data_IF_193643464870
#
_entry.id   IF_193643464870
#
_cell.length_a   1.000
_cell.length_b   1.000
_cell.length_c   1.000
_cell.angle_alpha   90.00
_cell.angle_beta   90.00
_cell.angle_gamma   90.00
#
_symmetry.space_group_name_H-M   'P 1'
#
loop_
_entity.id
_entity.type
_entity.pdbx_description
1 polymer ?
#
# COMPACT_ATOMS: atom_id res chain seq x y z
N UNK A 1 4.18 44.88 18.91
CA UNK A 1 3.63 43.69 18.85
C UNK A 1 4.05 43.11 17.78
N UNK A 2 5.22 41.78 17.78
CA UNK A 2 5.88 41.08 16.97
C UNK A 2 5.05 40.30 16.15
N UNK A 3 5.05 40.74 14.93
CA UNK A 3 4.30 39.84 13.97
C UNK A 3 5.05 38.43 14.13
N UNK A 4 4.04 37.66 13.74
CA UNK A 4 4.14 36.11 13.83
C UNK A 4 4.96 36.15 12.79
N UNK A 5 5.97 35.38 11.91
CA UNK A 5 6.20 35.02 10.81
C UNK A 5 5.05 34.00 10.51
N UNK A 6 4.70 34.84 8.87
CA UNK A 6 3.80 33.88 8.02
C UNK A 6 4.43 32.69 7.91
N UNK A 7 4.01 31.83 7.97
CA UNK A 7 4.67 29.89 7.43
C UNK A 7 4.04 30.54 6.16
N UNK A 8 5.07 30.08 5.12
CA UNK A 8 5.11 29.54 3.89
C UNK A 8 4.14 28.57 3.68
N UNK A 9 2.85 28.32 2.85
CA UNK A 9 2.43 26.48 3.30
C UNK A 9 3.19 25.57 1.96
N UNK A 10 3.12 25.06 3.07
CA UNK A 10 3.91 23.28 1.92
C UNK A 10 2.94 23.22 1.04
N UNK A 11 3.13 22.30 0.25
CA UNK A 11 3.02 21.37 -0.83
C UNK A 11 1.92 20.48 -0.10
N UNK A 12 2.55 20.12 1.01
CA UNK A 12 1.10 19.28 1.60
C UNK A 12 -0.55 20.24 1.74
N UNK A 13 0.02 21.19 2.37
CA UNK A 13 -1.41 22.48 2.61
C UNK A 13 -2.14 22.36 1.43
N UNK A 14 -1.71 21.87 0.39
CA UNK A 14 -2.54 21.83 -1.41
C UNK A 14 -3.52 20.86 -0.97
N UNK A 15 -3.43 19.72 -0.35
CA UNK A 15 -4.19 18.59 -0.59
C UNK A 15 -5.51 18.67 0.09
N UNK A 16 -6.91 18.01 -0.63
CA UNK A 16 -7.82 18.28 0.31
C UNK A 16 -7.90 17.96 1.45
N UNK A 17 -8.30 18.64 2.33
CA UNK A 17 -9.06 18.25 3.45
C UNK A 17 -8.94 17.11 4.07
N UNK A 18 -10.06 16.83 3.39
CA UNK A 18 -10.31 14.80 3.53
C UNK A 18 -9.11 13.84 3.56
N UNK A 19 -7.95 14.43 2.84
CA UNK A 19 -7.19 12.90 1.99
C UNK A 19 -5.66 13.46 3.63
N UNK A 20 -5.39 14.68 4.25
CA UNK A 20 -5.15 15.37 4.79
C UNK A 20 -5.32 14.70 6.27
N UNK A 21 -7.00 14.71 6.59
CA UNK A 21 -7.29 13.99 8.10
C UNK A 21 -7.28 12.67 7.57
N UNK A 22 -7.03 12.21 6.49
CA UNK A 22 -7.07 10.55 6.51
C UNK A 22 -5.80 9.83 6.79
N UNK A 23 -4.62 10.84 5.92
CA UNK A 23 -3.29 10.66 6.25
C UNK A 23 -3.18 10.85 7.62
N UNK A 24 -3.71 11.70 8.53
CA UNK A 24 -3.34 11.90 10.20
C UNK A 24 -4.00 11.29 10.74
N UNK A 25 -5.02 10.44 10.45
CA UNK A 25 -5.58 9.14 11.06
C UNK A 25 -5.23 7.96 11.18
N UNK A 26 -3.77 7.85 10.03
CA UNK A 26 -3.29 6.59 9.81
C UNK A 26 -2.14 6.97 10.73
N UNK A 27 -2.00 8.09 11.37
CA UNK A 27 -0.99 7.99 12.53
C UNK A 27 0.44 7.76 12.09
N UNK A 28 1.01 7.14 11.15
CA UNK A 28 2.29 7.19 10.95
C UNK A 28 2.97 7.99 9.46
N UNK A 29 4.08 8.87 10.41
CA UNK A 29 4.43 9.90 9.42
C UNK A 29 4.11 10.57 8.88
N UNK A 30 2.74 11.48 9.20
CA UNK A 30 1.67 11.92 8.49
C UNK A 30 2.38 13.11 8.09
N UNK A 31 3.41 13.84 8.55
CA UNK A 31 3.49 14.80 7.37
C UNK A 31 4.56 14.73 6.68
N UNK A 32 5.75 13.71 6.64
CA UNK A 32 6.28 12.98 5.18
C UNK A 32 4.96 12.34 4.43
N UNK A 33 4.25 11.62 4.82
CA UNK A 33 3.94 11.42 4.04
C UNK A 33 2.74 12.28 3.26
N UNK A 34 2.32 13.51 3.90
CA UNK A 34 1.41 14.20 3.42
C UNK A 34 2.08 15.40 2.30
N UNK A 35 3.63 15.61 2.47
CA UNK A 35 4.89 15.99 1.47
C UNK A 35 4.96 15.03 0.40
N UNK A 36 4.96 13.61 0.78
CA UNK A 36 5.65 13.01 -0.42
C UNK A 36 4.00 12.88 -1.86
N UNK A 37 2.85 13.02 -1.03
CA UNK A 37 1.92 12.59 -1.59
C UNK A 37 1.86 13.58 -2.21
N UNK A 38 2.20 14.92 -1.76
CA UNK A 38 1.83 16.24 -2.45
C UNK A 38 2.76 16.72 -3.36
N UNK A 39 3.56 16.22 -3.88
CA UNK A 39 4.88 16.05 -4.55
C UNK A 39 4.76 15.40 -5.76
N UNK A 40 3.65 14.26 -5.78
CA UNK A 40 3.64 13.02 -6.60
C UNK A 40 2.07 13.38 -7.21
N UNK A 41 1.12 14.09 -6.38
CA UNK A 41 0.19 15.04 -7.22
C UNK A 41 0.30 15.80 -7.70
N UNK A 42 1.19 16.66 -7.69
CA UNK A 42 2.21 17.52 -8.37
C UNK A 42 1.02 18.75 -9.12
N UNK A 43 0.31 19.33 -8.11
CA UNK A 43 -0.94 19.91 -8.19
C UNK A 43 -2.34 19.28 -8.85
N UNK A 44 -2.52 18.43 -9.35
CA UNK A 44 -3.78 18.17 -9.94
C UNK A 44 -4.86 17.49 -9.16
N UNK A 45 -5.97 17.93 -9.21
CA UNK A 45 -7.30 17.82 -9.05
C UNK A 45 -7.17 15.99 -7.88
N UNK A 46 -7.22 15.99 -6.83
CA UNK A 46 -7.68 14.66 -6.37
C UNK A 46 -9.64 14.41 -6.59
N UNK A 47 -9.66 13.52 -7.60
CA UNK A 47 -10.91 12.56 -7.79
C UNK A 47 -11.48 11.60 -6.32
N UNK A 48 -10.48 11.15 -6.18
CA UNK A 48 -10.64 10.30 -4.58
C UNK A 48 -9.29 9.30 -4.11
N UNK A 49 -9.34 9.21 -2.98
CA UNK A 49 -8.44 8.70 -2.33
C UNK A 49 -8.44 7.28 -1.41
N UNK A 50 -7.73 6.95 -0.94
CA UNK A 50 -7.47 5.51 0.30
C UNK A 50 -6.28 5.48 0.67
N UNK A 51 -6.16 6.07 1.80
CA UNK A 51 -5.12 5.66 2.77
C UNK A 51 -5.52 4.37 3.91
N UNK A 52 -4.83 3.53 3.73
CA UNK A 52 -4.74 2.41 4.60
C UNK A 52 -3.10 2.15 5.33
N UNK A 53 -3.37 1.66 6.67
CA UNK A 53 -2.41 1.36 7.30
C UNK A 53 -2.16 -0.04 7.80
N UNK A 54 -0.77 -0.79 7.09
CA UNK A 54 -1.52 -2.12 7.39
C UNK A 54 -0.10 -2.31 8.64
N UNK A 55 -0.17 -3.75 9.22
CA UNK A 55 0.69 -3.62 10.37
C UNK A 55 0.92 -5.43 10.00
N UNK A 56 2.07 -6.15 9.48
CA UNK A 56 2.66 -7.32 9.70
C UNK A 56 3.38 -7.52 10.42
N UNK A 57 3.40 -8.77 11.05
CA UNK A 57 4.34 -9.47 11.97
C UNK A 57 5.19 -10.49 11.18
N UNK A 58 6.35 -9.94 10.94
CA UNK A 58 7.49 -11.25 10.46
C UNK A 58 8.41 -11.63 11.38
N UNK A 59 8.28 -12.80 11.71
CA UNK A 59 9.15 -13.47 13.01
C UNK A 59 8.99 -12.37 13.81
N UNK A 60 10.25 -11.43 14.08
CA UNK A 60 10.37 -11.01 15.52
C UNK A 60 10.19 -9.72 15.20
N UNK A 61 9.88 -9.10 13.69
CA UNK A 61 9.68 -7.66 13.48
C UNK A 61 8.40 -7.31 13.22
N UNK A 62 7.84 -6.07 13.98
CA UNK A 62 6.09 -5.41 13.28
C UNK A 62 6.95 -4.37 12.49
N UNK A 63 6.09 -4.81 11.23
CA UNK A 63 6.22 -3.59 9.67
C UNK A 63 5.57 -2.95 9.73
N UNK A 64 5.31 -1.67 10.38
CA UNK A 64 4.34 -1.16 9.95
C UNK A 64 4.21 0.03 8.44
N UNK A 65 3.54 0.08 7.45
CA UNK A 65 3.45 0.94 6.09
C UNK A 65 2.21 1.42 6.12
N UNK A 66 2.36 2.35 5.25
CA UNK A 66 0.93 3.24 4.98
C UNK A 66 1.12 3.37 3.53
N UNK A 67 0.07 2.96 2.90
CA UNK A 67 -0.18 2.83 1.21
C UNK A 67 -1.17 4.30 1.04
N UNK A 68 -1.01 5.36 0.71
CA UNK A 68 -1.55 6.23 -0.11
C UNK A 68 -2.02 6.10 -1.93
N UNK A 69 -3.36 5.92 -1.79
CA UNK A 69 -3.46 5.88 -3.35
C UNK A 69 -4.71 7.14 -3.34
N UNK A 70 -4.27 7.71 -4.28
CA UNK A 70 -4.95 9.01 -5.24
C UNK A 70 -4.99 9.04 -6.58
N UNK A 71 -6.52 8.94 -6.68
CA UNK A 71 -6.81 9.03 -8.24
C UNK A 71 -6.83 10.54 -8.15
N UNK A 72 -6.31 10.67 -9.54
CA UNK A 72 -6.23 12.37 -10.65
C UNK A 72 -7.28 12.45 -11.80
N UNK A 73 -6.93 13.06 -12.36
CA UNK A 73 -8.12 13.06 -13.95
C UNK A 73 -7.33 12.57 -14.65
N UNK A 74 -6.32 11.94 -14.72
CA UNK A 74 -4.56 11.50 -15.74
C UNK A 74 -4.33 10.40 -15.41
N UNK A 75 -4.00 9.67 -13.54
CA UNK A 75 -3.12 9.04 -13.07
C UNK A 75 -4.26 8.56 -11.97
N UNK A 76 -3.51 7.03 -11.64
CA UNK A 76 -3.14 7.16 -10.14
C UNK A 76 -1.65 7.11 -9.67
N UNK A 77 -1.75 7.69 -8.51
CA UNK A 77 -0.85 8.08 -7.64
C UNK A 77 -0.69 7.40 -6.33
N UNK A 78 0.38 6.58 -6.21
CA UNK A 78 0.93 5.00 -5.12
C UNK A 78 1.12 6.12 -4.02
N UNK A 79 1.68 6.23 -3.23
CA UNK A 79 2.27 6.58 -1.85
C UNK A 79 2.71 4.95 -1.20
N UNK A 80 3.85 5.13 -0.74
CA UNK A 80 4.25 3.93 -0.04
C UNK A 80 5.31 4.56 1.39
N UNK A 81 4.57 4.68 2.47
CA UNK A 81 6.06 5.00 3.49
C UNK A 81 6.14 4.09 4.67
N UNK A 82 7.26 3.46 4.64
CA UNK A 82 7.42 2.08 5.45
C UNK A 82 8.80 2.51 6.65
N UNK A 83 8.85 1.52 7.32
CA UNK A 83 10.32 2.10 8.37
C UNK A 83 10.82 0.79 8.53
N UNK A 84 12.30 0.78 8.50
CA UNK A 84 13.02 -0.81 8.53
C UNK A 84 14.14 -0.28 9.76
N UNK A 85 14.29 -1.38 10.16
CA UNK A 85 15.76 -1.01 11.59
C UNK A 85 17.03 -1.86 10.26
N UNK A 86 17.95 -1.22 10.04
CA UNK A 86 19.24 -1.34 9.92
C UNK A 86 19.89 -2.95 10.45
N UNK A 87 20.31 -3.44 9.92
CA UNK A 87 20.39 -4.69 10.86
C UNK A 87 22.16 -4.42 10.93
N UNK A 88 22.95 -3.48 9.91
CA UNK A 88 24.07 -3.26 10.19
C UNK A 88 24.24 -2.31 11.68
N UNK A 89 23.44 -1.25 12.11
CA UNK A 89 23.34 -0.06 13.08
C UNK A 89 23.16 -1.06 14.53
N UNK A 90 22.76 -2.56 14.47
CA UNK A 90 22.38 -3.49 15.59
C UNK A 90 23.72 -4.24 15.67
N UNK A 91 24.81 -4.51 14.62
CA UNK A 91 25.63 -5.17 14.51
C UNK A 91 26.28 -5.06 15.35
N UNK A 92 26.69 -4.04 16.48
CA UNK A 92 28.21 -3.35 17.54
C UNK A 92 27.23 -4.37 18.96
N UNK A 93 26.42 -4.28 18.97
CA UNK A 93 25.79 -4.56 20.10
C UNK A 93 25.46 -5.57 20.67
N UNK A 94 26.74 -6.56 22.03
CA UNK A 94 26.54 -7.58 22.83
C UNK A 94 25.20 -8.03 22.92
N UNK A 95 24.56 -9.15 21.99
CA UNK A 95 23.16 -9.81 22.77
C UNK A 95 23.53 -10.71 23.37
N UNK A 96 24.11 -10.48 25.27
CA UNK A 96 23.91 -10.64 26.34
C UNK A 96 22.61 -10.51 26.43
N UNK A 97 21.75 -11.76 27.37
CA UNK A 97 20.68 -12.25 27.54
C UNK A 97 19.70 -11.52 28.65
N UNK A 98 19.64 -10.12 28.15
CA UNK A 98 18.89 -9.47 28.67
C UNK A 98 18.31 -8.03 27.86
N UNK A 99 18.14 -8.47 26.67
CA UNK A 99 17.57 -6.92 25.54
C UNK A 99 16.68 -7.75 25.56
N UNK A 100 15.84 -8.27 25.57
CA UNK A 100 14.28 -8.22 25.02
C UNK A 100 13.52 -7.72 25.56
N UNK A 101 13.74 -6.46 26.61
CA UNK A 101 13.12 -5.15 27.11
C UNK A 101 13.63 -4.02 27.29
N UNK A 102 14.85 -3.99 25.91
CA UNK A 102 14.68 -2.50 25.25
C UNK A 102 14.46 -2.41 23.91
N UNK A 103 12.87 -1.50 24.39
CA UNK A 103 12.09 -1.12 22.96
C UNK A 103 13.38 -0.28 22.08
N UNK A 104 14.11 -1.02 20.89
CA UNK A 104 14.86 -0.67 20.17
C UNK A 104 14.61 1.17 19.79
N UNK A 105 15.39 2.26 20.39
CA UNK A 105 14.89 3.51 20.29
C UNK A 105 14.49 3.44 18.69
N UNK A 106 13.36 3.80 18.40
CA UNK A 106 12.78 4.38 17.06
C UNK A 106 13.73 5.47 16.35
N UNK A 107 14.43 6.04 17.22
CA UNK A 107 15.35 7.10 16.52
C UNK A 107 16.79 6.52 15.62
N UNK A 108 17.06 5.25 15.56
CA UNK A 108 17.87 4.70 14.79
C UNK A 108 17.08 4.09 13.36
N UNK A 109 15.40 4.23 13.21
CA UNK A 109 14.79 3.39 11.94
C UNK A 109 14.71 4.47 10.90
N UNK A 110 15.39 3.54 9.99
CA UNK A 110 14.97 4.72 8.69
C UNK A 110 13.81 4.29 7.88
N UNK A 111 13.61 5.15 7.71
CA UNK A 111 12.24 5.70 6.69
C UNK A 111 12.58 5.66 5.81
N UNK A 112 11.68 5.05 4.72
CA UNK A 112 11.66 5.36 3.28
C UNK A 112 10.27 5.84 2.76
N UNK A 113 10.29 6.54 1.93
CA UNK A 113 9.31 6.65 1.39
C UNK A 113 8.85 6.81 -0.24
N UNK A 114 8.25 5.92 -0.79
CA UNK A 114 8.30 6.03 -2.35
C UNK A 114 6.85 6.49 -2.48
N UNK A 115 6.81 7.24 -4.55
CA UNK A 115 5.71 7.42 -4.62
C UNK A 115 6.08 6.73 -6.56
N UNK A 116 4.39 6.51 -6.53
CA UNK A 116 4.66 6.01 -8.35
C UNK A 116 3.76 6.73 -8.70
N UNK A 117 4.02 6.89 -10.21
CA UNK A 117 2.47 7.93 -10.83
C UNK A 117 2.43 6.89 -11.89
N UNK A 118 1.22 6.49 -11.91
CA UNK A 118 0.59 5.17 -12.97
C UNK A 118 -0.60 6.01 -13.73
N UNK A 119 -0.18 6.14 -15.26
CA UNK A 119 -1.09 6.65 -16.14
C UNK A 119 -2.34 5.68 -16.06
N UNK A 120 -3.69 6.50 -16.10
CA UNK A 120 -4.67 5.67 -16.17
C UNK A 120 -5.03 4.69 -17.36
N UNK A 121 -4.36 4.48 -18.38
CA UNK A 121 -4.53 3.84 -19.67
C UNK A 121 -3.56 2.48 -19.15
N UNK A 122 -2.35 2.59 -18.24
CA UNK A 122 -1.62 1.57 -17.78
C UNK A 122 -1.99 0.53 -16.94
N UNK A 123 -3.33 1.25 -16.19
CA UNK A 123 -4.22 0.60 -15.34
C UNK A 123 -4.75 -0.55 -15.96
N UNK A 124 -4.28 -2.03 -15.61
CA UNK A 124 -4.76 -3.24 -16.88
C UNK A 124 -5.89 -4.14 -15.78
N UNK A 125 -5.56 -4.24 -14.82
CA UNK A 125 -7.14 -4.48 -13.80
C UNK A 125 -7.66 -3.52 -12.19
N UNK A 126 -8.66 -3.87 -12.05
CA UNK A 126 -9.49 -3.23 -10.86
C UNK A 126 -9.76 -4.46 -10.23
N UNK A 127 -9.87 -5.21 -9.21
CA UNK A 127 -10.28 -6.34 -8.54
C UNK A 127 -10.42 -6.10 -7.46
N UNK A 128 -11.99 -5.83 -6.87
CA UNK A 128 -12.76 -6.29 -5.58
C UNK A 128 -12.85 -7.77 -5.07
N UNK A 129 -12.31 -8.05 -4.09
CA UNK A 129 -12.61 -9.39 -3.24
C UNK A 129 -13.78 -8.93 -2.56
N UNK A 130 -14.41 -9.89 -2.03
CA UNK A 130 -15.53 -9.46 -0.85
C UNK A 130 -15.44 -10.73 -0.26
N UNK A 131 -15.03 -10.71 1.12
CA UNK A 131 -15.60 -11.73 2.15
C UNK A 131 -16.78 -11.53 3.03
N UNK A 132 -17.41 -12.75 2.91
CA UNK A 132 -18.80 -12.64 3.74
C UNK A 132 -18.38 -13.87 4.81
N UNK A 133 -18.52 -13.29 6.28
CA UNK A 133 -18.39 -14.41 7.38
C UNK A 133 -19.10 -15.30 7.26
N UNK A 134 -20.63 -15.19 6.62
CA UNK A 134 -22.05 -16.61 6.86
C UNK A 134 -22.43 -16.24 5.76
N UNK A 135 -22.55 -17.24 4.24
CA UNK A 135 -23.64 -17.15 3.56
C UNK A 135 -24.83 -17.53 3.93
N UNK A 136 -25.36 -17.96 4.74
CA UNK A 136 -26.41 -18.25 5.65
C UNK A 136 -27.05 -17.01 6.05
N UNK A 137 -26.28 -16.13 6.43
CA UNK A 137 -26.74 -14.69 7.01
C UNK A 137 -26.81 -13.45 6.27
N UNK A 138 -25.96 -13.92 4.69
CA UNK A 138 -25.85 -13.07 3.78
C UNK A 138 -27.75 -12.24 3.93
N UNK A 139 -27.27 -11.18 3.62
CA UNK A 139 -28.19 -10.10 3.30
C UNK A 139 -28.50 -9.56 1.74
N UNK A 140 -28.82 -9.25 0.81
CA UNK A 140 -28.26 -8.67 -0.35
C UNK A 140 -28.00 -6.85 -0.15
N UNK A 141 -26.85 -6.38 -0.75
CA UNK A 141 -26.57 -5.57 -0.59
C UNK A 141 -25.34 -5.19 0.49
N UNK A 142 -25.34 -6.07 1.42
CA UNK A 142 -24.39 -6.00 2.83
C UNK A 142 -22.96 -5.84 2.06
N UNK A 143 -22.74 -7.13 1.21
CA UNK A 143 -21.58 -7.31 0.64
C UNK A 143 -20.43 -7.70 1.41
N UNK A 144 -20.63 -8.10 2.72
CA UNK A 144 -19.45 -8.43 3.65
C UNK A 144 -18.96 -7.28 4.40
N UNK A 145 -17.73 -7.64 5.50
CA UNK A 145 -17.35 -6.59 6.49
C UNK A 145 -16.10 -6.79 6.16
N UNK A 146 -15.28 -7.48 5.14
CA UNK A 146 -14.04 -7.37 4.26
C UNK A 146 -13.61 -7.81 3.23
N UNK A 147 -12.74 -6.36 2.77
CA UNK A 147 -12.72 -6.35 1.24
C UNK A 147 -10.96 -6.45 0.80
N UNK A 148 -10.75 -7.03 -0.33
CA UNK A 148 -9.35 -7.09 -0.83
C UNK A 148 -9.36 -6.34 -2.24
N UNK A 149 -8.80 -5.07 -2.04
CA UNK A 149 -8.08 -4.38 -3.77
C UNK A 149 -7.35 -4.58 -4.06
N UNK A 150 -7.65 -4.98 -5.45
CA UNK A 150 -6.37 -5.71 -5.93
C UNK A 150 -5.88 -4.74 -7.07
N UNK A 151 -5.37 -4.27 -7.63
CA UNK A 151 -4.71 -3.20 -8.63
C UNK A 151 -3.48 -3.59 -9.32
N UNK A 152 -3.75 -3.51 -10.90
CA UNK A 152 -2.42 -3.96 -11.72
C UNK A 152 -2.05 -3.72 -12.70
N UNK A 153 -1.15 -2.65 -12.84
CA UNK A 153 -0.79 -2.17 -14.09
C UNK A 153 0.74 -2.58 -14.65
N UNK A 154 1.28 -3.92 -14.03
CA UNK A 154 2.65 -4.02 -14.16
C UNK A 154 3.64 -3.31 -14.59
N UNK A 155 3.95 -2.24 -14.07
CA UNK A 155 5.36 -1.65 -14.53
C UNK A 155 6.33 -2.66 -14.58
N UNK A 156 6.41 -3.16 -13.36
CA UNK A 156 7.06 -4.31 -13.02
C UNK A 156 7.06 -5.59 -13.29
N UNK A 157 7.50 -6.57 -13.75
CA UNK A 157 7.38 -8.40 -13.94
C UNK A 157 8.31 -8.77 -13.36
N UNK A 158 8.00 -9.77 -12.18
CA UNK A 158 8.92 -10.65 -12.31
C UNK A 158 8.65 -11.76 -12.86
N UNK A 159 9.26 -12.53 -13.48
CA UNK A 159 9.54 -13.76 -14.32
C UNK A 159 10.36 -14.93 -13.39
N UNK A 160 10.21 -15.74 -13.03
CA UNK A 160 10.42 -16.97 -12.69
C UNK A 160 10.31 -18.11 -13.25
N UNK A 161 11.54 -18.41 -13.80
CA UNK A 161 11.75 -20.29 -14.88
C UNK A 161 12.00 -21.02 -14.24
N UNK A 162 11.87 -22.22 -14.32
CA UNK A 162 12.49 -23.13 -14.37
C UNK A 162 12.55 -23.73 -15.52
N UNK A 163 13.85 -25.06 -15.89
CA UNK A 163 13.64 -25.95 -16.97
C UNK A 163 12.19 -26.97 -16.73
N UNK A 164 11.84 -26.92 -17.68
CA UNK A 164 10.47 -27.81 -18.05
C UNK A 164 10.86 -29.25 -17.49
N UNK A 165 10.07 -29.96 -16.97
CA UNK A 165 10.76 -31.55 -17.21
C UNK A 165 9.30 -32.41 -17.44
N UNK A 166 9.27 -33.49 -18.30
CA UNK A 166 8.23 -34.41 -18.50
C UNK A 166 8.54 -35.67 -17.25
N UNK A 167 7.49 -36.17 -17.51
CA UNK A 167 7.35 -37.20 -16.25
C UNK A 167 8.07 -38.39 -16.39
N UNK A 168 8.95 -38.62 -17.60
CA UNK A 168 9.90 -39.74 -18.11
C UNK A 168 11.45 -39.21 -17.35
N UNK A 169 11.98 -40.10 -16.19
CA UNK A 169 13.53 -40.09 -15.83
C UNK A 169 14.35 -40.22 -16.73
N UNK A 170 13.66 -40.87 -17.78
CA UNK A 170 15.30 -40.89 -18.74
C UNK A 170 15.63 -40.27 -20.12
N UNK A 171 14.08 -39.39 -20.28
CA UNK A 171 14.14 -38.23 -21.17
C UNK A 171 15.50 -37.24 -20.91
N UNK A 172 16.17 -37.05 -21.87
CA UNK A 172 17.80 -36.19 -21.37
C UNK A 172 16.98 -35.15 -22.95
N UNK A 173 15.76 -35.16 -23.19
CA UNK A 173 15.45 -34.28 -24.26
C UNK A 173 15.16 -32.44 -23.46
N UNK A 174 15.33 -31.63 -24.37
CA UNK A 174 15.25 -29.89 -23.72
C UNK A 174 13.76 -30.10 -23.66
N UNK A 175 12.74 -29.97 -22.81
CA UNK A 175 11.49 -29.24 -23.11
C UNK A 175 11.54 -27.82 -22.91
N UNK A 176 12.69 -27.02 -22.73
CA UNK A 176 11.89 -25.34 -22.86
C UNK A 176 12.22 -25.10 -21.14
N UNK A 177 11.38 -23.75 -20.87
CA UNK A 177 11.01 -23.43 -19.38
C UNK A 177 9.57 -23.33 -19.22
N UNK A 178 9.46 -24.14 -18.12
CA UNK A 178 8.13 -23.77 -17.53
C UNK A 178 8.16 -22.46 -16.42
N UNK A 179 7.20 -21.82 -16.17
CA UNK A 179 7.31 -20.78 -15.63
C UNK A 179 6.50 -19.46 -14.80
N UNK A 180 6.43 -18.60 -14.05
CA UNK A 180 5.00 -17.32 -13.46
C UNK A 180 5.64 -16.71 -13.90
N UNK A 181 4.92 -15.58 -14.52
CA UNK A 181 5.04 -14.69 -14.17
C UNK A 181 3.82 -13.35 -13.43
N UNK A 182 4.74 -12.76 -12.33
CA UNK A 182 4.02 -11.78 -11.02
C UNK A 182 3.66 -10.60 -11.63
N UNK A 183 3.11 -10.15 -11.84
CA UNK A 183 3.16 -8.23 -12.13
C UNK A 183 3.26 -7.29 -10.62
N UNK A 184 3.67 -6.25 -11.08
CA UNK A 184 3.34 -4.98 -9.61
C UNK A 184 1.95 -5.10 -9.93
N UNK A 185 1.18 -5.87 -8.55
CA UNK A 185 -0.07 -5.25 -8.25
C UNK A 185 0.08 -4.59 -6.55
N UNK A 186 -0.86 -3.27 -6.12
CA UNK A 186 -1.18 -3.60 -5.13
C UNK A 186 -2.20 -4.65 -4.61
N UNK A 187 -2.13 -4.83 -3.93
CA UNK A 187 -3.20 -5.93 -3.17
C UNK A 187 -3.44 -4.87 -1.69
N UNK A 188 -4.66 -4.63 -1.00
CA UNK A 188 -4.72 -3.95 0.06
C UNK A 188 -6.17 -4.55 0.58
N UNK A 189 -5.79 -5.63 2.17
CA UNK A 189 -6.95 -6.30 2.53
C UNK A 189 -7.33 -5.24 4.00
N UNK A 190 -8.56 -5.03 3.55
CA UNK A 190 -9.64 -4.12 4.46
C UNK A 190 -10.69 -4.73 5.14
N UNK A 191 -10.70 -4.40 6.63
CA UNK A 191 -11.73 -5.18 7.28
C UNK A 191 -12.28 -4.01 8.32
N UNK A 192 -13.59 -4.90 8.40
CA UNK A 192 -14.16 -3.80 9.05
C UNK A 192 -13.97 -4.67 11.17
N UNK A 193 -13.53 -5.53 11.25
CA UNK A 193 -12.80 -5.75 12.53
C UNK A 193 -11.62 -5.34 12.97
N UNK A 194 -11.12 -4.72 11.82
CA UNK A 194 -9.82 -4.63 12.07
C UNK A 194 -9.66 -2.76 12.47
N UNK A 195 -10.16 -2.28 10.59
CA UNK A 195 -10.17 -1.11 10.15
C UNK A 195 -11.46 -0.11 10.49
N UNK A 196 -12.59 -0.84 11.20
CA UNK A 196 -13.75 -0.73 11.01
C UNK A 196 -14.61 -0.36 9.55
N UNK A 197 -15.86 -0.60 9.87
CA UNK A 197 -16.76 -0.20 9.11
C UNK A 197 -16.60 0.59 7.94
N UNK A 198 -16.27 1.84 8.31
CA UNK A 198 -15.93 2.84 7.51
C UNK A 198 -14.71 2.73 6.33
N UNK A 199 -13.44 2.30 7.25
CA UNK A 199 -12.94 1.94 6.14
C UNK A 199 -12.82 1.12 5.07
N UNK A 200 -13.59 0.32 5.21
CA UNK A 200 -14.43 -0.81 4.00
C UNK A 200 -15.07 0.04 3.30
N UNK A 201 -16.59 0.50 3.82
CA UNK A 201 -16.83 1.88 2.79
C UNK A 201 -15.88 2.66 1.86
N UNK A 202 -15.04 3.16 2.35
CA UNK A 202 -13.66 4.11 1.46
C UNK A 202 -12.96 3.26 0.37
N UNK A 203 -12.82 1.94 1.06
CA UNK A 203 -12.11 1.79 0.11
C UNK A 203 -12.77 0.82 -1.16
N UNK A 204 -13.81 0.30 -0.79
CA UNK A 204 -15.01 0.29 -1.69
C UNK A 204 -15.41 1.49 -3.30
N UNK A 205 -15.70 2.40 -2.28
CA UNK A 205 -15.69 3.65 -3.16
C UNK A 205 -14.96 3.75 -3.58
N UNK A 206 -13.36 4.17 -3.40
CA UNK A 206 -12.10 4.47 -4.44
C UNK A 206 -12.08 3.68 -5.27
N UNK A 207 -12.36 1.74 -5.07
CA UNK A 207 -12.27 0.95 -6.13
C UNK A 207 -12.95 1.10 -7.21
N UNK A 208 -14.28 1.82 -6.92
CA UNK A 208 -15.60 2.25 -7.77
C UNK A 208 -15.33 2.94 -8.71
N UNK A 209 -14.71 4.46 -8.01
CA UNK A 209 -13.95 5.25 -8.97
C UNK A 209 -12.69 5.00 -9.97
N UNK A 210 -12.00 4.24 -9.41
CA UNK A 210 -11.20 3.74 -10.38
C UNK A 210 -11.24 2.79 -11.57
N UNK A 211 -12.61 1.66 -11.02
CA UNK A 211 -13.02 1.28 -12.09
C UNK A 211 -13.66 2.00 -13.07
N UNK A 212 -14.73 3.21 -12.81
CA UNK A 212 -15.29 3.88 -13.87
C UNK A 212 -14.06 5.02 -14.46
N UNK A 213 -13.00 4.78 -14.22
CA UNK A 213 -11.97 5.75 -14.83
C UNK A 213 -11.40 5.30 -15.77
N UNK A 214 -10.86 3.98 -15.55
CA UNK A 214 -10.46 2.70 -16.59
C UNK A 214 -11.31 1.92 -17.04
N UNK A 215 -12.45 1.72 -17.32
CA UNK A 215 -13.26 1.26 -17.98
C UNK A 215 -13.66 1.73 -19.03
N UNK A 216 -12.71 3.33 -19.44
CA UNK A 216 -13.33 3.96 -20.37
C UNK A 216 -12.07 4.22 -21.97
#
# INVERSE_FOLDING_TARGET
>A
MTAMPRTTPTPADLLPHPLRRDIERAGYYPALVADVVAEAVAGEDVVEHLVHQETTFEQDEILRHVTVLVLTPTRLVVGHVDDHVDPASTAGVPRTGRAADRSLDRSDAVVTATSESVPLRSVRGVMLTHVVGSAAAYRPGTLGGEVTVTIGWGAVSRVDLLPATCGDQSCEADHGYDGTVTGDDIALRVSADADGPEAVARARAFTRALSLTTGR
#
